data_IF_368178426843
#
_entry.id   IF_368178426843
#
_cell.length_a   1.000
_cell.length_b   1.000
_cell.length_c   1.000
_cell.angle_alpha   90.00
_cell.angle_beta   90.00
_cell.angle_gamma   90.00
#
_symmetry.space_group_name_H-M   'P 1'
#
loop_
_entity.id
_entity.type
_entity.pdbx_description
1 polymer ?
#
# COMPACT_ATOMS: atom_id res chain seq x y z
N UNK A 1 -15.40 42.58 -12.08
CA UNK A 1 -14.42 42.05 -12.16
C UNK A 1 -12.95 41.33 -11.07
N UNK A 2 -12.99 42.65 -10.32
CA UNK A 2 -12.45 42.45 -9.71
C UNK A 2 -12.50 41.50 -8.26
N UNK A 3 -13.70 40.96 -7.87
CA UNK A 3 -14.27 40.30 -6.70
C UNK A 3 -13.75 38.79 -6.83
N UNK A 4 -13.89 38.45 -8.23
CA UNK A 4 -13.75 36.84 -8.38
C UNK A 4 -11.99 36.71 -8.69
N UNK A 5 -11.38 37.78 -8.61
CA UNK A 5 -9.79 37.57 -9.33
C UNK A 5 -8.87 37.42 -7.19
N UNK A 6 -9.74 38.45 -5.99
CA UNK A 6 -9.35 38.38 -5.10
C UNK A 6 -9.77 36.75 -4.55
N UNK A 7 -10.79 36.53 -4.97
CA UNK A 7 -11.17 34.78 -4.57
C UNK A 7 -10.54 34.28 -4.86
N UNK A 8 -10.10 33.69 -5.96
CA UNK A 8 -9.18 32.87 -6.65
C UNK A 8 -8.02 32.84 -5.99
N UNK A 9 -7.10 34.48 -6.40
CA UNK A 9 -5.88 34.26 -5.59
C UNK A 9 -5.59 33.83 -3.81
N UNK A 10 -7.30 33.97 -2.84
CA UNK A 10 -7.25 33.27 -1.65
C UNK A 10 -7.22 32.29 -1.26
N UNK A 11 -7.62 31.71 -2.00
CA UNK A 11 -8.21 30.36 -2.54
C UNK A 11 -7.36 29.48 -2.76
N UNK A 12 -6.12 30.50 -3.36
CA UNK A 12 -4.79 29.46 -3.91
C UNK A 12 -3.44 29.34 -3.22
N UNK A 13 -3.60 30.74 -2.25
CA UNK A 13 -2.96 30.77 -1.52
C UNK A 13 -3.13 29.57 -0.26
N UNK A 14 -4.13 29.69 0.25
CA UNK A 14 -4.66 28.94 1.36
C UNK A 14 -4.65 27.32 1.14
N UNK A 15 -4.98 26.93 -0.45
CA UNK A 15 -4.68 25.28 -0.71
C UNK A 15 -3.21 25.39 -0.85
N UNK A 16 -1.93 26.09 -1.21
CA UNK A 16 -0.40 26.41 -1.22
C UNK A 16 -0.22 25.99 0.47
N UNK A 17 -1.10 26.82 1.50
CA UNK A 17 -0.40 26.91 2.66
C UNK A 17 -0.63 25.38 3.20
N UNK A 18 -1.96 24.58 2.91
CA UNK A 18 -2.54 23.43 3.33
C UNK A 18 -1.51 22.22 3.06
N UNK A 19 -1.46 22.33 1.32
CA UNK A 19 -0.52 21.29 1.01
C UNK A 19 1.04 21.37 1.78
N UNK A 20 1.20 22.44 1.67
CA UNK A 20 3.20 22.36 2.71
C UNK A 20 3.04 21.78 4.11
N UNK A 21 1.43 22.27 4.80
CA UNK A 21 1.73 21.39 6.35
C UNK A 21 1.50 20.46 6.70
N UNK A 22 0.21 20.09 5.68
CA UNK A 22 -0.38 18.53 5.54
C UNK A 22 0.53 17.83 4.61
N UNK A 23 1.54 17.89 3.96
CA UNK A 23 2.65 17.46 2.92
C UNK A 23 3.69 16.67 4.04
N UNK A 24 4.19 18.00 5.05
CA UNK A 24 5.13 17.17 5.96
C UNK A 24 4.73 16.45 6.96
N UNK A 25 3.48 16.76 7.89
CA UNK A 25 2.83 15.68 8.81
C UNK A 25 2.73 14.61 7.94
N UNK A 26 2.41 14.40 6.29
CA UNK A 26 2.22 13.21 6.34
C UNK A 26 3.34 12.51 5.95
N UNK A 27 4.56 13.25 5.41
CA UNK A 27 5.94 12.51 5.14
C UNK A 27 6.54 12.36 6.36
N UNK A 28 6.37 13.05 7.72
CA UNK A 28 6.95 12.68 8.73
C UNK A 28 6.47 11.42 9.51
N UNK A 29 4.84 11.64 9.53
CA UNK A 29 4.43 10.32 9.87
C UNK A 29 4.41 8.97 9.77
N UNK A 30 3.97 9.72 7.77
CA UNK A 30 4.08 8.16 7.37
C UNK A 30 5.24 7.51 7.19
N UNK A 31 6.53 8.26 7.25
CA UNK A 31 7.85 7.37 6.94
C UNK A 31 8.04 7.25 8.29
N UNK A 32 7.86 7.86 9.58
CA UNK A 32 8.27 6.92 10.68
C UNK A 32 7.20 5.71 10.80
N UNK A 33 6.00 5.45 10.81
CA UNK A 33 4.67 4.76 10.44
C UNK A 33 5.22 3.38 9.61
N UNK A 34 5.90 3.63 8.49
CA UNK A 34 5.87 2.91 7.41
C UNK A 34 7.45 1.88 7.85
N UNK A 35 8.50 3.04 8.47
CA UNK A 35 9.74 2.30 8.63
C UNK A 35 9.77 1.20 9.69
N UNK A 36 8.75 1.80 10.84
CA UNK A 36 8.28 0.95 11.90
C UNK A 36 7.30 -0.32 11.65
N UNK A 37 6.61 0.06 10.78
CA UNK A 37 6.45 -1.60 10.08
C UNK A 37 7.30 -2.27 9.23
N UNK A 38 7.88 -1.83 8.71
CA UNK A 38 9.05 -2.65 7.90
C UNK A 38 10.21 -3.16 9.32
N UNK A 39 10.39 -2.71 10.30
CA UNK A 39 11.23 -3.50 11.25
C UNK A 39 10.10 -4.29 11.92
N UNK A 40 9.56 -4.44 12.56
CA UNK A 40 8.50 -5.06 13.11
C UNK A 40 8.42 -6.47 11.96
N UNK A 41 7.91 -6.05 11.27
CA UNK A 41 7.69 -7.22 9.44
C UNK A 41 8.93 -8.06 9.16
N UNK A 42 9.96 -7.26 9.46
CA UNK A 42 11.06 -8.26 9.10
C UNK A 42 11.87 -8.80 10.04
N UNK A 43 11.16 -9.11 11.20
CA UNK A 43 11.80 -9.96 11.75
C UNK A 43 11.62 -11.34 12.00
N UNK A 44 12.02 -12.15 12.32
CA UNK A 44 12.39 -13.95 11.63
C UNK A 44 11.27 -14.64 12.15
N UNK A 45 10.46 -14.24 12.64
CA UNK A 45 9.70 -14.92 13.61
C UNK A 45 8.27 -14.61 12.05
N UNK A 46 8.29 -12.94 11.79
CA UNK A 46 7.23 -12.76 11.30
C UNK A 46 7.41 -13.18 9.28
N UNK A 47 8.55 -12.68 9.15
CA UNK A 47 9.03 -13.14 7.69
C UNK A 47 8.45 -14.65 6.92
N UNK A 48 8.16 -15.37 7.93
CA UNK A 48 8.13 -16.70 7.39
C UNK A 48 6.38 -16.90 6.84
N UNK A 49 5.85 -15.72 7.45
CA UNK A 49 4.26 -15.53 7.26
C UNK A 49 3.87 -14.89 5.85
N UNK A 50 3.29 -15.56 4.87
CA UNK A 50 3.30 -14.36 3.39
C UNK A 50 2.26 -13.38 3.84
N UNK A 51 1.34 -13.50 4.74
CA UNK A 51 1.11 -11.92 4.83
C UNK A 51 1.49 -11.01 5.38
N UNK A 52 2.42 -11.34 6.31
CA UNK A 52 3.40 -10.53 6.65
C UNK A 52 4.22 -9.37 5.51
N UNK A 53 5.04 -10.37 4.74
CA UNK A 53 5.90 -10.12 3.56
C UNK A 53 4.99 -8.89 2.50
N UNK A 54 3.78 -9.30 2.63
CA UNK A 54 2.72 -8.45 1.74
C UNK A 54 2.73 -7.10 2.63
N UNK A 55 2.60 -7.29 3.66
CA UNK A 55 2.25 -6.06 4.71
C UNK A 55 3.94 -5.48 4.69
N UNK A 56 5.24 -5.42 4.54
CA UNK A 56 6.16 -5.22 4.12
C UNK A 56 6.66 -4.39 3.00
N UNK A 57 6.35 -5.42 1.68
CA UNK A 57 6.28 -4.98 0.37
C UNK A 57 5.62 -3.66 0.19
N UNK A 58 4.42 -3.85 1.23
CA UNK A 58 3.34 -2.47 1.04
C UNK A 58 4.25 -1.45 1.87
N UNK A 59 4.11 -1.29 3.01
CA UNK A 59 5.25 -0.71 3.36
C UNK A 59 6.67 0.36 3.25
N UNK A 60 6.92 -0.93 2.74
CA UNK A 60 8.60 -0.12 1.54
C UNK A 60 7.81 0.44 0.31
N UNK A 61 7.27 0.24 -0.75
CA UNK A 61 6.53 0.94 -1.52
C UNK A 61 6.00 2.06 -0.74
N UNK A 62 5.16 2.04 -0.15
CA UNK A 62 4.79 3.63 0.17
C UNK A 62 5.59 4.49 0.73
N UNK A 63 6.81 4.02 1.68
CA UNK A 63 8.27 5.25 1.81
C UNK A 63 8.70 5.30 0.13
N UNK A 64 8.81 4.68 -0.33
CA UNK A 64 9.55 5.23 -1.62
C UNK A 64 8.82 5.97 -1.87
N UNK A 65 7.42 5.57 -2.23
CA UNK A 65 6.16 7.05 -2.82
C UNK A 65 6.66 8.45 -2.12
N UNK A 66 6.27 8.02 -0.36
CA UNK A 66 6.73 9.31 0.45
C UNK A 66 7.23 9.99 -0.35
N UNK A 67 8.69 9.70 -0.18
CA UNK A 67 9.61 10.24 -0.89
C UNK A 67 9.82 10.46 -2.09
N UNK A 68 8.78 10.09 -2.91
CA UNK A 68 9.74 10.39 -4.46
C UNK A 68 8.30 11.49 -4.37
N UNK A 69 7.07 11.74 -3.87
CA UNK A 69 5.90 12.53 -4.12
C UNK A 69 6.13 13.54 -3.34
N UNK A 70 6.35 13.88 -2.22
CA UNK A 70 5.99 14.88 -1.12
C UNK A 70 7.06 16.20 -1.38
N UNK A 71 8.44 15.21 -1.04
CA UNK A 71 9.56 16.57 -1.28
C UNK A 71 9.46 17.70 -2.39
N UNK A 72 8.93 17.10 -3.33
CA UNK A 72 8.82 18.17 -4.36
C UNK A 72 7.35 19.14 -4.39
N UNK A 73 5.98 18.55 -3.91
CA UNK A 73 5.00 19.59 -3.23
C UNK A 73 5.06 20.55 -2.31
N UNK A 74 6.19 20.21 -1.79
CA UNK A 74 7.12 21.43 -0.77
C UNK A 74 8.08 22.28 -0.99
N UNK A 75 8.69 21.66 -2.23
CA UNK A 75 9.37 22.47 -3.03
C UNK A 75 8.68 23.45 -3.87
N UNK A 76 8.04 22.83 -4.36
CA UNK A 76 7.27 23.68 -4.99
C UNK A 76 6.27 25.44 -4.49
N UNK A 77 6.20 24.70 -3.10
CA UNK A 77 5.43 25.95 -1.99
C UNK A 77 6.63 26.85 -1.78
N UNK A 78 7.91 26.71 -1.69
CA UNK A 78 8.91 27.42 -2.06
C UNK A 78 9.06 27.94 -3.10
N UNK A 79 8.85 28.14 -4.24
CA UNK A 79 8.83 28.54 -5.74
C UNK A 79 10.62 27.59 -6.07
N UNK A 80 10.83 26.17 -5.23
CA UNK A 80 12.00 25.87 -5.41
C UNK A 80 11.27 25.00 -7.20
N UNK A 81 11.76 25.38 -8.43
CA UNK A 81 11.32 24.50 -9.33
C UNK A 81 12.37 23.87 -10.32
N UNK A 82 13.28 22.75 -9.00
CA UNK A 82 13.69 21.67 -9.58
C UNK A 82 13.48 20.73 -10.52
N UNK A 83 11.82 20.32 -10.81
CA UNK A 83 11.66 19.49 -12.04
C UNK A 83 11.37 20.38 -13.25
N UNK A 84 11.18 21.43 -13.13
CA UNK A 84 11.00 22.37 -14.73
C UNK A 84 12.39 22.53 -15.51
N UNK A 85 13.60 22.77 -14.84
CA UNK A 85 14.77 22.27 -15.29
C UNK A 85 15.39 21.25 -15.75
N UNK A 86 14.86 20.12 -15.34
CA UNK A 86 15.33 18.87 -15.50
C UNK A 86 14.15 17.93 -16.20
N UNK A 87 13.91 17.49 -17.25
CA UNK A 87 12.90 16.78 -17.84
C UNK A 87 13.03 15.17 -17.97
N UNK A 88 14.09 15.11 -17.63
CA UNK A 88 14.19 13.16 -17.21
C UNK A 88 13.89 13.00 -16.03
N UNK A 89 13.64 13.95 -15.26
CA UNK A 89 13.79 14.29 -13.46
C UNK A 89 12.70 14.14 -13.23
N UNK A 90 11.91 14.88 -14.10
CA UNK A 90 10.48 14.84 -14.07
C UNK A 90 9.60 13.43 -14.45
N UNK A 91 9.97 12.67 -15.50
CA UNK A 91 9.74 12.05 -15.97
C UNK A 91 10.25 10.27 -15.01
N UNK A 92 11.34 10.37 -14.66
CA UNK A 92 11.60 9.39 -13.49
C UNK A 92 10.76 9.27 -11.93
N UNK A 93 10.37 11.03 -11.90
CA UNK A 93 10.03 10.79 -10.59
C UNK A 93 8.64 10.06 -10.68
N UNK A 94 7.57 10.73 -11.79
CA UNK A 94 6.11 10.70 -12.01
C UNK A 94 5.97 9.09 -11.92
N UNK A 95 7.04 8.22 -12.80
CA UNK A 95 7.16 6.85 -12.72
C UNK A 95 7.53 5.80 -11.85
N UNK A 96 8.29 6.35 -10.97
CA UNK A 96 8.64 6.16 -9.48
C UNK A 96 7.45 6.11 -8.65
N UNK A 97 6.73 7.09 -9.09
CA UNK A 97 5.58 7.28 -8.08
C UNK A 97 4.43 6.69 -8.54
N UNK A 98 4.17 6.34 -9.86
CA UNK A 98 3.20 4.90 -10.58
C UNK A 98 3.67 3.68 -9.48
N UNK A 99 4.29 3.17 -9.62
CA UNK A 99 5.27 1.91 -9.63
C UNK A 99 4.84 1.97 -8.10
N UNK A 100 5.19 2.85 -7.14
CA UNK A 100 5.73 3.09 -5.72
C UNK A 100 3.92 2.55 -5.33
N UNK A 101 3.34 3.50 -5.36
CA UNK A 101 1.51 3.55 -5.55
C UNK A 101 0.89 2.13 -5.46
N UNK A 102 1.23 1.64 -6.90
CA UNK A 102 0.90 0.63 -7.44
C UNK A 102 1.19 -0.94 -6.81
N UNK A 103 2.25 -0.98 -6.59
CA UNK A 103 3.18 -1.95 -5.78
C UNK A 103 2.26 -2.33 -4.45
N UNK A 104 2.61 -0.93 -3.61
CA UNK A 104 2.02 -0.45 -2.30
C UNK A 104 0.15 -1.24 -2.16
N UNK A 105 -0.45 -0.80 -3.48
CA UNK A 105 -1.91 -1.06 -2.97
C UNK A 105 -1.89 -2.63 -3.19
N UNK A 106 -1.13 -3.13 -4.59
CA UNK A 106 -1.60 -4.28 -4.78
C UNK A 106 -1.41 -5.20 -4.07
N UNK A 107 0.29 -4.93 -2.86
CA UNK A 107 0.69 -5.58 -2.49
C UNK A 107 -0.26 -5.86 -0.80
N UNK A 108 -1.07 -4.85 -0.78
CA UNK A 108 -2.57 -4.69 0.51
C UNK A 108 -3.82 -5.61 -0.12
N UNK A 109 -4.02 -5.79 -1.65
CA UNK A 109 -4.36 -7.07 -1.98
C UNK A 109 -4.28 -8.02 -1.88
N UNK A 110 -2.94 -8.53 -2.21
CA UNK A 110 -1.99 -9.47 -1.88
C UNK A 110 -2.29 -10.23 -0.28
N UNK A 111 -2.41 -9.43 0.52
CA UNK A 111 -1.98 -9.74 1.78
C UNK A 111 -3.92 -9.93 2.15
N UNK A 112 -4.70 -9.00 1.79
CA UNK A 112 -5.94 -9.66 2.07
C UNK A 112 -6.58 -10.89 1.10
N UNK A 113 -6.17 -11.50 0.13
CA UNK A 113 -6.66 -12.68 -0.38
C UNK A 113 -6.02 -13.89 0.33
N UNK A 114 -4.51 -13.68 0.52
CA UNK A 114 -3.32 -14.75 1.32
C UNK A 114 -4.43 -14.87 3.05
N UNK A 115 -4.51 -13.71 3.64
CA UNK A 115 -5.69 -13.68 4.62
C UNK A 115 -6.68 -14.66 4.72
N UNK A 116 -7.61 -14.41 3.39
CA UNK A 116 -9.00 -14.99 2.82
C UNK A 116 -8.71 -16.75 2.73
N UNK A 117 -7.49 -17.10 2.42
CA UNK A 117 -6.62 -18.66 2.07
C UNK A 117 -6.65 -19.02 3.31
N UNK A 118 -5.97 -18.36 4.52
CA UNK A 118 -5.58 -18.77 5.52
C UNK A 118 -7.14 -18.93 6.59
N UNK A 119 -7.79 -18.23 6.46
CA UNK A 119 -9.02 -18.29 7.06
C UNK A 119 -10.27 -19.55 6.39
N UNK A 120 -9.84 -19.82 5.01
CA UNK A 120 -10.76 -21.10 4.81
C UNK A 120 -10.89 -22.39 5.18
N UNK A 121 -12.03 -22.54 5.21
CA UNK A 121 -11.81 -24.18 5.77
C UNK A 121 -11.35 -25.35 4.81
N UNK A 122 -11.08 -25.02 3.66
CA UNK A 122 -10.82 -26.44 2.84
C UNK A 122 -9.38 -26.37 3.29
N UNK A 123 -8.81 -27.05 3.59
CA UNK A 123 -7.28 -27.28 3.85
C UNK A 123 -6.30 -27.07 2.11
N UNK A 124 -7.35 -27.47 1.32
CA UNK A 124 -6.61 -27.35 -0.19
C UNK A 124 -6.22 -25.84 -0.60
N UNK A 125 -7.02 -24.71 0.17
CA UNK A 125 -6.83 -23.47 -0.39
C UNK A 125 -6.28 -22.81 1.05
N UNK A 126 -6.17 -23.43 1.95
CA UNK A 126 -5.09 -22.75 2.96
C UNK A 126 -3.62 -23.28 2.49
N UNK A 127 -3.28 -24.57 2.01
CA UNK A 127 -1.77 -24.84 1.10
C UNK A 127 -1.78 -23.89 0.15
N UNK A 128 -2.12 -22.85 -0.70
CA UNK A 128 -1.81 -21.87 -1.28
C UNK A 128 -1.24 -20.92 -0.75
N UNK A 129 -1.65 -20.49 0.44
CA UNK A 129 -0.82 -19.43 1.32
C UNK A 129 0.50 -20.09 1.56
N UNK A 130 1.71 -19.80 0.33
CA UNK A 130 3.38 -20.33 0.74
C UNK A 130 3.73 -18.82 -0.04
N UNK A 131 4.99 -18.54 0.62
CA UNK A 131 5.91 -17.84 0.93
C UNK A 131 6.83 -17.75 -0.94
N UNK A 132 6.49 -19.12 -1.75
CA UNK A 132 6.47 -19.03 -2.70
C UNK A 132 5.46 -18.43 -3.81
N UNK A 133 4.46 -18.40 -3.10
CA UNK A 133 3.48 -17.52 -3.73
C UNK A 133 3.14 -16.47 -3.71
N UNK A 134 3.78 -15.89 -2.60
CA UNK A 134 3.75 -14.39 -2.22
C UNK A 134 4.81 -13.65 -3.21
N UNK A 135 6.27 -14.69 -3.20
CA UNK A 135 7.08 -13.92 -4.29
C UNK A 135 7.02 -13.79 -5.67
N UNK A 136 6.31 -14.85 -6.00
CA UNK A 136 5.70 -14.98 -7.29
C UNK A 136 4.58 -13.57 -7.63
N UNK A 137 3.83 -13.68 -6.90
CA UNK A 137 2.70 -12.10 -7.23
C UNK A 137 3.58 -11.17 -7.25
N UNK A 138 4.03 -10.86 -5.95
CA UNK A 138 5.05 -8.99 -5.23
C UNK A 138 5.81 -9.57 -7.39
N UNK A 139 6.56 -10.28 -7.69
CA UNK A 139 7.10 -10.43 -8.98
C UNK A 139 6.19 -9.71 -9.94
N UNK A 140 5.63 -10.52 -10.43
CA UNK A 140 4.30 -10.12 -10.92
C UNK A 140 3.94 -9.24 -11.28
N UNK A 141 3.30 -8.61 -9.99
CA UNK A 141 2.89 -7.29 -9.84
C UNK A 141 4.01 -6.09 -10.34
N UNK A 142 4.76 -5.95 -9.54
CA UNK A 142 6.28 -5.69 -10.08
C UNK A 142 6.44 -5.15 -10.86
N UNK A 143 6.44 -6.06 -12.06
CA UNK A 143 6.93 -6.27 -13.30
C UNK A 143 5.44 -5.83 -14.28
N UNK A 144 4.40 -6.22 -14.35
CA UNK A 144 3.37 -5.30 -14.71
C UNK A 144 2.95 -4.08 -14.67
N UNK A 145 3.30 -3.36 -13.26
CA UNK A 145 2.85 -1.97 -13.13
C UNK A 145 4.48 -1.17 -13.80
N UNK A 146 5.53 -2.06 -13.79
CA UNK A 146 6.81 -1.42 -14.29
C UNK A 146 6.64 -1.16 -15.89
N UNK A 147 5.63 -2.12 -16.60
CA UNK A 147 5.83 -2.12 -17.79
C UNK A 147 4.51 -1.53 -18.11
N UNK A 148 3.44 -1.44 -17.21
CA UNK A 148 2.19 -0.53 -17.68
C UNK A 148 2.23 0.71 -17.03
N UNK A 149 3.22 0.98 -16.71
CA UNK A 149 3.70 2.78 -16.34
C UNK A 149 4.97 3.09 -17.44
N UNK A 150 5.55 2.28 -18.07
CA UNK A 150 6.37 2.71 -19.24
C UNK A 150 6.15 3.99 -20.18
N UNK A 151 5.11 4.16 -20.36
CA UNK A 151 4.44 5.08 -21.58
C UNK A 151 4.25 6.59 -20.22
N UNK A 152 4.50 6.29 -19.03
CA UNK A 152 4.97 7.81 -18.65
C UNK A 152 5.86 8.63 -18.88
N UNK A 153 7.15 7.37 -19.04
CA UNK A 153 8.07 8.10 -19.56
C UNK A 153 8.10 8.67 -20.59
N UNK A 154 7.49 8.26 -21.63
CA UNK A 154 7.07 9.14 -23.15
C UNK A 154 6.06 10.40 -22.40
N UNK A 155 4.95 10.03 -22.05
CA UNK A 155 3.82 10.91 -21.84
C UNK A 155 3.49 11.93 -20.56
N UNK A 156 4.77 11.80 -20.25
CA UNK A 156 5.14 13.09 -19.49
C UNK A 156 6.53 13.84 -19.98
N UNK A 157 5.91 15.47 -20.01
CA UNK A 157 7.51 16.40 -20.51
C UNK A 157 7.32 17.65 -19.23
N UNK A 158 8.61 18.34 -19.44
CA UNK A 158 8.82 19.17 -18.19
C UNK A 158 8.56 20.49 -18.77
N UNK A 159 7.92 21.72 -18.21
CA UNK A 159 7.45 22.56 -18.77
C UNK A 159 6.79 23.14 -20.08
N UNK A 160 5.80 22.87 -19.89
CA UNK A 160 4.52 22.49 -20.89
C UNK A 160 3.94 24.07 -20.89
N UNK A 161 4.14 24.63 -22.12
CA UNK A 161 3.87 25.99 -22.22
C UNK A 161 2.04 26.02 -22.11
N UNK A 162 1.86 27.22 -21.28
CA UNK A 162 0.44 27.40 -20.94
C UNK A 162 -0.07 26.73 -19.92
N UNK A 163 0.58 26.11 -18.81
CA UNK A 163 0.28 25.00 -17.91
C UNK A 163 1.35 25.58 -16.58
N UNK A 164 1.30 26.12 -15.66
CA UNK A 164 1.31 26.21 -14.40
C UNK A 164 2.33 25.41 -13.21
N UNK A 165 1.61 24.24 -14.07
CA UNK A 165 2.39 22.79 -13.07
C UNK A 165 4.07 22.67 -14.03
N UNK A 166 4.86 22.14 -13.16
CA UNK A 166 6.47 21.96 -13.86
C UNK A 166 6.66 20.70 -14.35
N UNK A 167 5.47 19.77 -14.19
CA UNK A 167 5.71 18.45 -15.21
C UNK A 167 4.41 17.88 -14.64
N UNK A 168 3.77 17.72 -16.64
CA UNK A 168 2.43 17.66 -17.17
C UNK A 168 2.64 16.47 -18.01
N UNK A 169 1.11 16.07 -18.43
CA UNK A 169 1.15 14.98 -19.56
C UNK A 169 1.01 16.04 -21.00
N UNK A 170 2.00 15.85 -21.53
CA UNK A 170 2.72 16.34 -22.97
C UNK A 170 1.02 16.46 -24.09
N UNK A 171 0.00 15.16 -23.95
CA UNK A 171 -0.79 15.31 -24.50
C UNK A 171 -2.14 14.93 -23.83
N UNK A 172 -3.40 15.56 -24.21
CA UNK A 172 -5.17 15.04 -23.86
C UNK A 172 -4.93 13.94 -23.58
N UNK A 173 -4.77 13.19 -24.85
CA UNK A 173 -5.09 10.87 -24.74
C UNK A 173 -3.91 10.76 -23.99
N UNK A 174 -2.52 11.36 -23.55
CA UNK A 174 -1.75 10.55 -22.58
C UNK A 174 -2.78 10.95 -21.00
N UNK A 175 -3.11 11.99 -20.81
CA UNK A 175 -3.36 12.08 -19.49
C UNK A 175 -4.79 11.28 -19.75
N UNK A 176 -5.93 11.38 -20.57
CA UNK A 176 -6.95 10.45 -20.60
C UNK A 176 -6.63 8.87 -20.16
N UNK A 177 -5.99 8.59 -20.81
CA UNK A 177 -5.69 7.07 -20.73
C UNK A 177 -4.80 6.45 -19.57
N UNK A 178 -3.74 7.85 -18.65
CA UNK A 178 -3.06 7.59 -17.35
C UNK A 178 -4.60 7.46 -16.49
N UNK A 179 -5.30 8.68 -16.43
CA UNK A 179 -6.19 8.58 -15.39
C UNK A 179 -7.71 7.58 -15.44
N UNK A 180 -7.89 7.15 -16.79
CA UNK A 180 -8.45 5.55 -16.75
C UNK A 180 -7.63 4.63 -16.26
N UNK A 181 -6.19 4.27 -16.60
CA UNK A 181 -5.72 3.37 -15.73
C UNK A 181 -5.28 3.59 -14.62
N UNK A 182 -5.10 4.71 -13.76
CA UNK A 182 -5.26 4.51 -12.45
C UNK A 182 -6.88 4.33 -11.90
N UNK A 183 -8.02 5.37 -12.52
CA UNK A 183 -8.93 4.62 -11.79
C UNK A 183 -9.67 3.24 -12.20
N UNK A 184 -9.19 2.49 -13.21
CA UNK A 184 -9.66 1.23 -13.12
C UNK A 184 -8.77 0.52 -12.04
N UNK A 185 -7.59 0.60 -12.62
CA UNK A 185 -6.25 -0.54 -12.01
C UNK A 185 -5.93 -0.27 -10.81
N UNK A 186 -6.16 1.14 -9.74
CA UNK A 186 -5.13 1.71 -8.68
C UNK A 186 -6.43 1.57 -7.55
N UNK A 187 -7.44 2.41 -8.27
CA UNK A 187 -8.70 2.85 -7.32
C UNK A 187 -9.70 1.58 -7.51
N UNK A 188 -10.59 1.39 -8.27
CA UNK A 188 -11.56 0.78 -8.08
C UNK A 188 -11.22 -1.05 -8.12
N UNK A 189 -10.68 -1.04 -8.46
CA UNK A 189 -9.85 -3.11 -8.72
C UNK A 189 -9.55 -3.23 -7.71
N UNK A 190 -8.58 -3.12 -7.17
CA UNK A 190 -8.10 -3.13 -5.59
C UNK A 190 -9.29 -2.95 -4.67
N UNK A 191 -9.97 -2.10 -4.51
CA UNK A 191 -10.89 -1.85 -3.55
C UNK A 191 -12.07 -2.50 -3.70
N UNK A 192 -12.81 -3.12 -4.82
CA UNK A 192 -13.23 -4.34 -5.08
C UNK A 192 -12.60 -5.59 -4.58
N UNK A 193 -11.76 -5.65 -4.58
CA UNK A 193 -11.12 -6.78 -4.05
C UNK A 193 -10.82 -6.83 -2.90
N UNK A 194 -10.12 -5.54 -1.80
CA UNK A 194 -9.59 -5.81 -0.46
C UNK A 194 -11.59 -5.75 0.16
N UNK A 195 -12.61 -5.13 -0.51
CA UNK A 195 -13.67 -5.49 0.03
C UNK A 195 -14.56 -6.65 0.19
N UNK A 196 -14.33 -7.56 -1.28
CA UNK A 196 -14.94 -8.97 -1.23
C UNK A 196 -13.70 -9.74 -0.37
N UNK A 197 -12.88 -9.73 0.17
CA UNK A 197 -11.59 -10.96 0.73
C UNK A 197 -11.78 -10.30 1.96
N UNK A 198 -12.16 -9.11 2.22
CA UNK A 198 -12.17 -9.06 3.62
C UNK A 198 -13.46 -9.31 4.01
N UNK A 199 -14.86 -9.30 3.37
CA UNK A 199 -15.92 -9.65 3.87
C UNK A 199 -15.92 -11.38 3.59
N UNK A 200 -15.50 -11.96 2.98
CA UNK A 200 -14.99 -13.36 3.11
C UNK A 200 -14.58 -14.04 4.74
N UNK A 201 -13.25 -13.13 4.66
CA UNK A 201 -12.09 -13.41 5.44
C UNK A 201 -13.31 -13.17 6.68
N UNK A 202 -14.25 -11.94 7.19
CA UNK A 202 -15.07 -12.16 8.35
C UNK A 202 -15.88 -13.05 8.71
N UNK A 203 -16.40 -13.27 7.32
CA UNK A 203 -17.58 -14.61 7.29
C UNK A 203 -16.51 -16.14 7.80
N UNK A 204 -15.83 -16.15 7.07
CA UNK A 204 -14.94 -17.16 7.72
C UNK A 204 -14.39 -17.38 9.00
N UNK A 205 -13.83 -16.50 9.53
CA UNK A 205 -13.61 -16.17 11.13
C UNK A 205 -14.73 -16.38 12.05
N UNK A 206 -16.11 -16.08 11.62
CA UNK A 206 -17.36 -16.12 12.38
C UNK A 206 -17.91 -16.82 12.59
N UNK A 207 -17.52 -17.94 11.69
CA UNK A 207 -17.80 -19.42 11.31
C UNK A 207 -17.28 -20.37 12.26
N UNK A 208 -15.92 -19.94 12.64
CA UNK A 208 -14.70 -20.75 13.28
C UNK A 208 -15.08 -20.17 14.76
N UNK A 209 -15.28 -18.94 15.07
CA UNK A 209 -15.45 -18.77 16.54
C UNK A 209 -16.56 -19.13 16.97
N UNK A 210 -18.06 -19.36 16.71
CA UNK A 210 -19.36 -19.21 16.81
C UNK A 210 -19.45 -20.90 17.20
N UNK A 211 -18.45 -21.78 16.40
CA UNK A 211 -18.57 -23.08 16.76
C UNK A 211 -17.30 -23.55 17.41
N UNK A 212 -16.84 -23.18 18.19
CA UNK A 212 -16.06 -24.02 19.47
C UNK A 212 -16.35 -25.69 19.26
N UNK A 213 -15.66 -26.19 18.88
CA UNK A 213 -15.38 -27.63 19.10
C UNK A 213 -15.68 -28.10 20.36
N UNK A 214 -16.78 -27.88 21.17
CA UNK A 214 -17.50 -29.17 21.67
C UNK A 214 -17.36 -30.83 21.10
N UNK A 215 -16.03 -31.27 21.32
CA UNK A 215 -15.76 -32.44 20.85
C UNK A 215 -16.20 -33.40 22.17
N UNK A 216 -16.74 -34.65 22.50
CA UNK A 216 -17.11 -34.97 23.48
C UNK A 216 -14.83 -35.96 23.12
N UNK A 217 -14.52 -35.54 24.93
CA UNK A 217 -13.66 -35.91 25.61
C UNK A 217 -13.41 -37.53 25.38
N UNK A 218 -12.95 -38.06 24.46
CA UNK A 218 -12.56 -39.51 23.98
C UNK A 218 -10.80 -39.14 24.52
N UNK A 219 -10.44 -39.87 25.63
CA UNK A 219 -9.60 -40.58 25.86
C UNK A 219 -9.14 -41.72 24.60
N UNK A 220 -8.07 -41.45 24.02
CA UNK A 220 -7.07 -42.53 22.97
C UNK A 220 -5.75 -41.75 23.02
N UNK A 221 -4.82 -42.49 23.00
CA UNK A 221 -3.32 -42.59 23.04
C UNK A 221 -2.98 -43.28 21.64
N UNK A 222 -1.70 -42.47 21.25
CA UNK A 222 -0.93 -42.62 20.09
C UNK A 222 -1.61 -42.15 18.66
N UNK A 223 -0.84 -41.08 17.97
CA UNK A 223 0.37 -41.24 17.22
C UNK A 223 0.40 -40.41 16.24
N UNK A 224 2.36 -39.87 16.18
CA UNK A 224 2.91 -38.84 15.42
C UNK A 224 1.58 -38.48 14.13
N UNK A 225 1.44 -37.13 14.37
CA UNK A 225 0.54 -36.79 13.58
C UNK A 225 1.42 -34.97 13.16
N UNK A 226 2.13 -34.55 12.52
CA UNK A 226 2.60 -33.26 12.32
C UNK A 226 1.07 -31.95 12.57
N UNK A 227 1.51 -31.79 13.77
CA UNK A 227 0.63 -30.10 14.24
C UNK A 227 1.40 -29.18 13.67
N UNK A 228 0.66 -28.83 12.14
CA UNK A 228 1.26 -27.80 11.28
C UNK A 228 -0.13 -26.53 11.96
N UNK A 229 0.57 -25.17 12.48
CA UNK A 229 0.07 -24.76 13.60
C UNK A 229 -1.17 -23.67 13.78
N UNK A 230 -1.59 -24.10 15.07
CA UNK A 230 -3.17 -23.20 15.47
C UNK A 230 -2.43 -21.86 16.33
N UNK A 231 -1.41 -22.10 16.45
CA UNK A 231 -0.79 -21.02 17.11
C UNK A 231 -0.42 -19.85 15.95
N UNK A 232 0.00 -19.67 14.86
CA UNK A 232 0.32 -18.67 14.09
C UNK A 232 -1.00 -17.34 13.87
N UNK A 233 -2.07 -17.58 13.97
CA UNK A 233 -3.26 -16.81 13.96
C UNK A 233 -3.77 -16.65 15.18
N UNK A 234 -3.73 -17.36 16.50
CA UNK A 234 -2.90 -16.90 17.79
C UNK A 234 -2.42 -15.83 17.88
N UNK A 235 -1.08 -16.11 17.10
CA UNK A 235 -0.01 -14.67 17.13
C UNK A 235 -0.23 -13.70 16.44
N UNK A 236 -1.00 -13.59 15.34
CA UNK A 236 -1.37 -12.25 14.73
C UNK A 236 -2.47 -11.75 15.32
N UNK A 237 -3.59 -12.38 15.67
CA UNK A 237 -4.27 -11.26 16.83
C UNK A 237 -3.37 -11.31 18.01
N UNK A 238 -2.79 -11.58 18.78
CA UNK A 238 -1.85 -11.39 20.13
C UNK A 238 -0.98 -10.31 19.18
N UNK A 239 -0.51 -9.73 18.17
CA UNK A 239 0.18 -8.96 17.23
C UNK A 239 -0.79 -7.54 17.79
N UNK A 240 -1.75 -8.05 17.18
CA UNK A 240 -2.55 -6.32 17.17
C UNK A 240 -2.82 -5.73 18.79
N UNK A 241 -2.70 -7.02 19.85
CA UNK A 241 -2.81 -6.64 21.29
C UNK A 241 -1.21 -6.20 21.67
N UNK A 242 -0.19 -7.00 21.44
CA UNK A 242 0.46 -7.12 21.58
C UNK A 242 1.64 -5.67 21.19
N UNK A 243 1.25 -4.98 20.16
CA UNK A 243 1.67 -3.64 19.78
C UNK A 243 0.98 -2.43 20.22
N UNK A 244 -0.46 -2.89 21.12
CA UNK A 244 -0.80 -2.08 22.65
C UNK A 244 0.12 -2.04 23.59
N UNK A 245 0.40 -3.31 23.60
CA UNK A 245 1.41 -3.36 25.11
C UNK A 245 2.44 -2.79 25.25
N UNK A 246 3.59 -2.73 24.02
CA UNK A 246 4.75 -2.54 23.53
C UNK A 246 4.86 -0.81 23.16
N UNK A 247 3.90 -0.17 23.37
CA UNK A 247 3.20 1.07 23.20
C UNK A 247 3.23 1.85 25.12
N UNK A 248 3.29 0.86 26.06
CA UNK A 248 3.29 1.40 26.94
C UNK A 248 4.48 1.11 27.54
N UNK A 249 5.39 0.13 27.05
CA UNK A 249 6.74 0.17 27.43
C UNK A 249 7.75 1.14 27.11
N UNK A 250 7.72 2.00 25.75
CA UNK A 250 8.42 3.27 25.41
C UNK A 250 8.11 4.23 25.61
N UNK A 251 6.76 4.53 26.79
CA UNK A 251 6.54 5.85 27.49
C UNK A 251 6.69 5.62 29.17
N UNK A 252 7.76 5.18 29.42
CA UNK A 252 7.55 4.62 30.74
C UNK A 252 9.28 4.93 31.08
#
# INVERSE_FOLDING_TARGET
MSSTSDSVSSISYVTMQINRHVALVVLLFGTVGNIVNMIVLSEQTFNKIPCTNYLYWSSMSAVIYLWSALPTRILEGYSITWQVENGPMCKFRVYSISIAWAVAIWALVGASIDRFLCSSRLVARRQLSTLQMERRYIIVVFTFFTLLFIEVLYCFEAHVPNVPVACYGRNMICRIAIDWIYLLLIIILPSILLIAFGILTMRNIRTRVIRPTIGPMQNTVSNNTTNLPRNDERTLTKMLLVQKHFRYSLFS
#
